data_IF_286494472425
#
_entry.id   IF_286494472425
#
_cell.length_a   1.000
_cell.length_b   1.000
_cell.length_c   1.000
_cell.angle_alpha   90.00
_cell.angle_beta   90.00
_cell.angle_gamma   90.00
#
_symmetry.space_group_name_H-M   'P 1'
#
loop_
_entity.id
_entity.type
_entity.pdbx_description
1 polymer ?
#
# COMPACT_ATOMS: atom_id res chain seq x y z
N UNK A 1 -49.33 0.13 1.44
CA UNK A 1 -47.90 0.06 0.63
C UNK A 1 -47.00 -0.49 2.23
N UNK A 2 -46.71 -1.41 2.38
CA UNK A 2 -45.31 -1.50 3.34
C UNK A 2 -44.25 -1.60 2.63
N UNK A 3 -43.26 -0.41 2.97
CA UNK A 3 -42.21 -0.34 2.71
C UNK A 3 -41.10 -1.65 3.07
N UNK A 4 -40.68 -2.88 2.26
CA UNK A 4 -39.96 -3.63 2.94
C UNK A 4 -38.85 -2.97 2.39
N UNK A 5 -37.95 -2.58 3.83
CA UNK A 5 -36.52 -2.71 3.79
C UNK A 5 -36.03 -3.68 4.00
N UNK A 6 -35.08 -3.78 2.75
CA UNK A 6 -34.22 -4.35 3.10
C UNK A 6 -32.74 -4.42 3.35
N UNK A 7 -32.92 -4.90 4.56
CA UNK A 7 -31.64 -4.75 5.03
C UNK A 7 -30.82 -5.94 5.05
N UNK A 8 -29.30 -5.77 3.98
CA UNK A 8 -28.46 -6.34 3.47
C UNK A 8 -27.73 -6.55 4.89
N UNK A 9 -27.21 -7.59 5.00
CA UNK A 9 -26.19 -7.48 6.27
C UNK A 9 -25.18 -8.53 5.41
N UNK A 10 -23.42 -7.55 6.52
CA UNK A 10 -22.61 -8.00 5.54
C UNK A 10 -21.73 -8.68 6.26
N UNK A 11 -21.07 -9.79 6.08
CA UNK A 11 -19.75 -10.35 6.47
C UNK A 11 -18.72 -9.60 7.14
N UNK A 12 -18.34 -9.08 8.02
CA UNK A 12 -17.15 -8.93 8.44
C UNK A 12 -16.20 -9.32 7.91
N UNK A 13 -15.48 -9.86 7.04
CA UNK A 13 -14.04 -10.72 6.81
C UNK A 13 -13.10 -10.14 7.79
N UNK A 14 -12.46 -10.75 9.01
CA UNK A 14 -11.56 -10.46 9.39
C UNK A 14 -10.27 -10.62 7.95
N UNK A 15 -9.30 -9.88 7.58
CA UNK A 15 -8.36 -10.47 6.49
C UNK A 15 -7.93 -11.81 6.83
N UNK A 16 -8.13 -12.57 5.70
CA UNK A 16 -7.87 -13.72 5.62
C UNK A 16 -6.70 -13.60 4.86
N UNK A 17 -5.49 -14.20 5.55
CA UNK A 17 -4.71 -13.95 4.90
C UNK A 17 -4.55 -15.52 4.31
N UNK A 18 -5.14 -15.38 3.04
CA UNK A 18 -5.15 -16.97 2.48
C UNK A 18 -3.89 -16.91 1.54
N UNK A 19 -2.88 -17.31 2.10
CA UNK A 19 -1.56 -17.90 1.93
C UNK A 19 -1.77 -19.12 1.08
N UNK A 20 -2.30 -19.08 -0.21
CA UNK A 20 -2.13 -19.89 -1.06
C UNK A 20 -0.64 -20.16 -1.51
N UNK A 21 0.10 -21.19 -0.56
CA UNK A 21 1.57 -21.72 -1.49
C UNK A 21 0.95 -22.60 -2.00
N UNK A 22 1.02 -22.44 -3.54
CA UNK A 22 0.90 -24.13 -4.17
C UNK A 22 2.84 -24.25 -4.43
N UNK A 23 3.40 -25.46 -3.59
CA UNK A 23 4.70 -25.77 -3.95
C UNK A 23 5.22 -26.06 -5.65
N UNK A 24 3.81 -25.87 -6.73
CA UNK A 24 4.17 -25.86 -7.80
C UNK A 24 4.88 -25.02 -8.69
N UNK A 25 4.01 -23.62 -7.75
CA UNK A 25 4.79 -21.98 -8.57
C UNK A 25 5.95 -21.55 -7.64
N UNK A 26 6.95 -22.01 -7.95
CA UNK A 26 8.18 -21.38 -7.26
C UNK A 26 8.31 -19.65 -7.25
N UNK A 27 8.70 -19.10 -6.96
CA UNK A 27 8.92 -17.64 -7.33
C UNK A 27 10.15 -17.68 -8.01
N UNK A 28 10.41 -16.77 -8.28
CA UNK A 28 11.53 -16.48 -9.33
C UNK A 28 13.12 -16.56 -8.14
N UNK A 29 14.22 -16.85 -8.37
CA UNK A 29 15.38 -16.76 -7.57
C UNK A 29 15.90 -15.24 -7.45
N UNK A 30 15.88 -14.19 -6.26
CA UNK A 30 15.75 -13.31 -6.22
C UNK A 30 17.03 -13.49 -5.30
N UNK A 31 18.30 -12.26 -5.59
CA UNK A 31 19.28 -11.92 -4.71
C UNK A 31 19.16 -11.41 -3.65
N UNK A 32 18.12 -10.21 -3.55
CA UNK A 32 17.81 -9.30 -2.58
C UNK A 32 17.24 -10.16 -1.34
N UNK A 33 18.05 -9.31 -0.38
CA UNK A 33 17.70 -10.23 1.07
C UNK A 33 15.83 -10.04 1.37
N UNK A 34 15.27 -9.42 1.40
CA UNK A 34 14.00 -9.41 1.64
C UNK A 34 12.94 -9.67 0.09
N UNK A 35 12.08 -9.40 -0.15
CA UNK A 35 10.92 -9.28 -0.84
C UNK A 35 9.59 -9.95 -0.56
N UNK A 36 8.30 -9.23 -1.20
CA UNK A 36 6.96 -9.55 -1.09
C UNK A 36 6.69 -8.95 -2.81
N UNK A 37 5.88 -9.93 -3.08
CA UNK A 37 4.56 -9.85 -4.06
C UNK A 37 3.43 -10.09 -3.43
N UNK A 38 2.24 -8.74 -3.95
CA UNK A 38 0.92 -9.11 -3.48
C UNK A 38 0.29 -8.42 -4.29
N UNK A 39 -0.91 -9.33 -4.62
CA UNK A 39 -2.11 -8.80 -5.44
C UNK A 39 -3.09 -8.11 -4.47
N UNK A 40 -2.80 -6.56 -4.86
CA UNK A 40 -4.08 -5.53 -4.26
C UNK A 40 -5.18 -5.92 -4.26
N UNK A 41 -6.07 -6.43 -5.26
CA UNK A 41 -7.44 -6.87 -5.05
C UNK A 41 -7.81 -7.86 -3.97
N UNK A 42 -7.30 -9.05 -4.31
CA UNK A 42 -7.23 -10.26 -3.12
C UNK A 42 -6.73 -9.99 -2.26
N UNK A 43 -5.69 -9.01 -1.54
CA UNK A 43 -4.82 -9.09 -0.62
C UNK A 43 -4.10 -10.37 -0.56
N UNK A 44 -3.98 -11.13 -1.31
CA UNK A 44 -3.06 -12.35 -1.29
C UNK A 44 -1.78 -11.74 -1.56
N UNK A 45 -0.65 -12.64 -0.70
CA UNK A 45 0.63 -12.71 -0.90
C UNK A 45 1.34 -14.00 -2.13
N UNK A 46 1.91 -13.07 -3.28
CA UNK A 46 1.91 -14.47 -4.58
C UNK A 46 3.45 -15.01 -4.37
N UNK A 47 4.25 -13.96 -3.88
CA UNK A 47 5.59 -14.39 -2.99
C UNK A 47 6.19 -13.84 -2.37
N UNK A 48 7.00 -14.61 -1.36
CA UNK A 48 7.91 -13.53 -0.13
C UNK A 48 8.87 -14.42 0.64
N UNK A 49 10.42 -13.42 0.57
CA UNK A 49 10.86 -13.61 1.71
C UNK A 49 11.50 -12.63 2.52
N UNK A 50 11.56 -13.32 3.80
CA UNK A 50 12.00 -12.47 5.51
C UNK A 50 10.77 -10.82 5.10
N UNK A 51 9.43 -10.90 3.94
CA UNK A 51 8.80 -9.87 4.20
C UNK A 51 8.85 -9.21 6.03
N UNK A 52 8.80 -9.86 7.00
CA UNK A 52 8.00 -9.32 8.72
C UNK A 52 9.49 -9.13 8.88
N UNK A 53 10.70 -9.57 8.76
CA UNK A 53 12.41 -8.88 8.64
C UNK A 53 12.44 -7.31 9.30
N UNK A 54 12.50 -6.65 10.00
CA UNK A 54 12.81 -5.37 10.42
C UNK A 54 13.92 -5.00 9.53
N UNK A 55 13.72 -3.91 8.61
CA UNK A 55 15.03 -3.36 7.75
C UNK A 55 15.42 -1.86 7.85
N UNK A 56 15.99 -1.21 8.02
CA UNK A 56 15.87 0.43 7.51
C UNK A 56 15.62 0.68 6.14
N UNK A 57 14.36 1.38 6.57
CA UNK A 57 13.78 1.95 5.41
C UNK A 57 14.08 2.98 4.21
N UNK A 58 15.28 3.43 4.43
CA UNK A 58 16.03 4.49 4.08
C UNK A 58 14.85 5.62 3.22
N UNK A 59 14.53 6.02 1.96
CA UNK A 59 13.65 6.98 1.43
C UNK A 59 12.65 6.18 1.22
N UNK A 60 11.88 5.29 1.40
CA UNK A 60 10.65 4.26 1.55
C UNK A 60 9.87 5.05 2.58
N UNK A 61 10.60 5.25 3.74
CA UNK A 61 9.84 6.02 4.51
C UNK A 61 8.92 7.45 4.05
N UNK A 62 9.45 8.09 3.05
CA UNK A 62 9.16 9.30 2.72
C UNK A 62 7.54 8.56 1.87
N UNK A 63 7.14 7.80 1.67
CA UNK A 63 6.18 7.42 1.69
C UNK A 63 4.95 7.33 2.90
N UNK A 64 5.29 7.85 4.06
CA UNK A 64 4.68 7.51 5.52
C UNK A 64 4.51 9.11 4.78
N UNK A 65 5.72 10.18 4.99
CA UNK A 65 5.50 11.83 4.36
C UNK A 65 4.81 11.93 3.49
N UNK A 66 4.36 11.17 2.30
CA UNK A 66 3.58 11.57 1.54
C UNK A 66 1.99 11.45 1.76
N UNK A 67 2.20 10.10 2.57
CA UNK A 67 0.71 9.91 2.97
C UNK A 67 -0.17 10.61 4.22
N UNK A 68 0.81 11.76 5.22
CA UNK A 68 0.38 12.21 5.63
C UNK A 68 0.21 14.00 4.91
N UNK A 69 0.67 13.53 3.88
CA UNK A 69 0.44 15.01 3.29
C UNK A 69 -0.79 15.10 2.19
N UNK A 70 -1.11 13.84 1.38
CA UNK A 70 -2.35 13.79 1.06
C UNK A 70 -3.39 13.56 2.15
N UNK A 71 -2.98 13.41 3.39
CA UNK A 71 -4.30 13.05 4.15
C UNK A 71 -4.77 14.57 4.72
N UNK A 72 -3.61 15.48 4.59
CA UNK A 72 -4.07 16.82 5.24
C UNK A 72 -4.25 17.38 3.95
N UNK A 73 -4.41 17.32 2.67
CA UNK A 73 -4.82 17.85 1.77
C UNK A 73 -6.50 17.27 1.33
N UNK A 74 -6.69 15.85 1.72
CA UNK A 74 -8.15 15.32 1.34
C UNK A 74 -8.91 16.22 2.45
N UNK A 75 -8.40 16.35 3.75
CA UNK A 75 -8.91 16.87 4.37
C UNK A 75 -8.91 18.43 4.88
N UNK A 76 -8.64 19.08 3.96
CA UNK A 76 -8.34 20.48 3.38
C UNK A 76 -7.81 21.47 4.21
N UNK A 77 -7.03 20.40 5.03
CA UNK A 77 -5.67 21.68 6.01
C UNK A 77 -4.55 22.50 5.34
N UNK A 78 -4.70 21.57 4.12
CA UNK A 78 -3.46 22.06 2.88
C UNK A 78 -4.20 22.20 2.21
N UNK A 79 -4.02 22.67 0.82
CA UNK A 79 -4.51 22.72 -0.56
C UNK A 79 -3.11 22.88 -1.41
N UNK A 80 -3.30 22.72 -2.79
CA UNK A 80 -1.98 22.19 -3.50
C UNK A 80 -1.21 23.30 -4.10
N UNK A 81 -2.10 24.45 -4.35
CA UNK A 81 -1.57 25.83 -4.70
C UNK A 81 -0.62 26.60 -3.39
N UNK A 82 -0.94 25.80 -2.25
CA UNK A 82 -0.75 26.52 -1.19
C UNK A 82 1.14 26.60 -1.15
N UNK A 83 1.24 28.06 -1.15
CA UNK A 83 3.11 28.39 -0.71
C UNK A 83 3.32 28.30 0.54
N UNK A 84 4.15 27.28 0.99
CA UNK A 84 5.30 27.46 2.34
C UNK A 84 6.63 28.17 2.37
N UNK A 85 6.94 28.43 3.11
CA UNK A 85 8.49 29.39 3.34
C UNK A 85 9.46 28.02 3.40
N UNK A 86 10.25 27.86 2.84
CA UNK A 86 11.46 26.70 2.89
C UNK A 86 12.49 27.60 4.28
N UNK A 87 12.67 26.81 5.26
CA UNK A 87 13.89 26.70 6.36
C UNK A 87 14.73 26.45 5.91
N UNK A 88 15.43 27.33 6.95
CA UNK A 88 16.81 26.90 6.80
C UNK A 88 17.23 25.71 6.85
N UNK A 89 16.37 25.15 8.17
CA UNK A 89 16.94 23.63 8.16
C UNK A 89 16.48 22.61 7.50
N UNK A 90 15.50 22.45 6.27
CA UNK A 90 15.15 22.31 5.34
C UNK A 90 15.86 21.95 4.56
N UNK A 91 16.40 23.41 3.80
CA UNK A 91 17.54 23.45 3.08
C UNK A 91 18.65 23.09 2.96
N UNK A 92 19.54 23.07 4.39
CA UNK A 92 20.44 21.66 5.00
C UNK A 92 20.68 20.40 5.06
N UNK A 93 19.15 20.22 4.63
CA UNK A 93 19.16 18.39 4.85
C UNK A 93 19.65 18.20 3.54
N UNK A 94 20.44 16.96 4.50
CA UNK A 94 21.65 15.80 3.48
C UNK A 94 20.87 14.82 2.25
N UNK A 95 21.41 14.26 2.08
CA UNK A 95 21.29 13.52 0.77
C UNK A 95 20.52 14.13 -0.55
N UNK A 96 19.69 13.25 -0.76
CA UNK A 96 18.54 13.66 -2.63
C UNK A 96 17.88 15.37 -2.04
N UNK A 97 17.93 15.99 -2.70
CA UNK A 97 17.25 17.51 -3.03
C UNK A 97 16.31 17.65 -4.45
N UNK A 98 15.71 18.42 -3.82
CA UNK A 98 15.10 19.08 -4.96
C UNK A 98 15.65 20.33 -5.32
N UNK A 99 16.33 20.64 -4.52
CA UNK A 99 16.98 22.41 -4.90
C UNK A 99 16.43 23.49 -4.24
N UNK A 100 15.52 23.34 -3.26
CA UNK A 100 14.95 24.34 -2.47
C UNK A 100 16.39 25.60 -2.23
N UNK A 101 15.54 26.67 -2.43
CA UNK A 101 16.65 27.83 -1.85
C UNK A 101 15.64 28.22 -0.38
N UNK A 102 16.72 28.90 0.65
CA UNK A 102 16.17 29.14 2.02
C UNK A 102 15.59 30.52 2.04
N UNK A 103 14.65 30.55 2.43
CA UNK A 103 13.54 31.69 2.50
C UNK A 103 12.62 31.78 1.29
N UNK A 104 12.86 31.01 0.09
CA UNK A 104 11.95 30.60 -0.99
C UNK A 104 10.38 30.58 -0.69
N UNK A 105 9.33 30.74 -1.15
CA UNK A 105 8.20 30.01 -1.31
C UNK A 105 7.67 29.16 -2.07
N UNK A 106 7.51 27.78 -1.47
CA UNK A 106 7.54 27.14 -2.96
C UNK A 106 6.06 25.86 -2.68
N UNK A 107 5.04 25.88 -4.13
CA UNK A 107 3.74 25.17 -3.43
C UNK A 107 3.88 23.58 -3.19
N UNK A 108 2.75 23.35 -2.12
CA UNK A 108 2.71 22.07 -2.24
C UNK A 108 2.94 20.79 -3.13
N UNK A 109 2.29 21.19 -4.15
CA UNK A 109 2.41 20.38 -5.41
C UNK A 109 4.02 20.21 -5.79
N UNK A 110 4.37 20.91 -5.78
CA UNK A 110 5.76 21.09 -6.05
C UNK A 110 7.06 20.22 -5.27
N UNK A 111 6.20 20.42 -3.90
CA UNK A 111 7.08 19.85 -2.99
C UNK A 111 7.04 18.16 -2.88
N UNK A 112 5.56 17.80 -3.39
CA UNK A 112 5.31 16.70 -3.21
C UNK A 112 5.87 15.95 -4.66
N UNK A 113 5.71 16.61 -6.46
CA UNK A 113 6.99 16.00 -6.98
C UNK A 113 8.05 15.87 -6.57
N UNK A 114 9.02 17.01 -6.11
CA UNK A 114 10.02 16.47 -5.43
C UNK A 114 10.67 15.79 -4.48
N UNK A 115 9.65 15.55 -3.51
CA UNK A 115 9.40 13.89 -2.60
C UNK A 115 9.68 13.08 -3.27
N UNK A 116 8.93 12.56 -4.87
CA UNK A 116 8.69 11.62 -5.13
C UNK A 116 9.55 11.38 -6.19
N UNK A 117 9.49 12.18 -7.21
CA UNK A 117 10.36 12.13 -8.24
C UNK A 117 11.81 12.01 -7.88
N UNK A 118 12.41 13.04 -6.77
CA UNK A 118 13.79 13.25 -6.87
C UNK A 118 13.87 12.44 -5.49
N UNK A 119 13.04 12.28 -4.43
CA UNK A 119 13.23 11.54 -3.42
C UNK A 119 14.09 12.77 -2.23
N UNK A 120 13.50 14.12 -2.83
CA UNK A 120 13.79 15.48 -2.10
C UNK A 120 13.74 15.26 -0.20
N UNK A 121 15.11 15.21 0.33
CA UNK A 121 15.07 15.38 1.68
C UNK A 121 14.67 16.52 2.33
N UNK A 122 14.69 18.01 1.55
CA UNK A 122 14.52 19.20 1.48
C UNK A 122 12.93 18.96 1.90
N UNK A 123 12.62 18.58 0.25
CA UNK A 123 10.73 18.79 0.37
C UNK A 123 10.64 17.87 1.47
N UNK A 124 10.91 16.67 1.60
CA UNK A 124 10.24 15.89 2.81
C UNK A 124 10.27 16.65 4.38
N UNK A 125 11.20 17.66 4.51
CA UNK A 125 11.54 18.58 6.25
C UNK A 125 10.34 19.34 6.10
N UNK A 126 9.82 20.49 4.58
CA UNK A 126 9.09 21.50 4.49
C UNK A 126 7.89 20.84 4.69
N UNK A 127 7.54 19.69 3.66
CA UNK A 127 5.87 19.09 4.19
C UNK A 127 5.83 18.96 5.79
N UNK A 128 6.90 18.26 6.37
CA UNK A 128 6.89 18.48 7.70
C UNK A 128 6.64 19.15 8.97
N UNK A 129 7.73 20.11 8.19
CA UNK A 129 7.12 21.75 8.89
C UNK A 129 6.03 22.49 8.63
N UNK A 130 5.19 21.90 7.48
CA UNK A 130 4.08 22.91 7.07
C UNK A 130 2.83 22.14 7.62
N UNK A 131 2.92 20.64 7.98
CA UNK A 131 1.90 19.73 8.58
C UNK A 131 2.04 20.23 9.77
N UNK A 132 2.76 19.76 10.69
CA UNK A 132 3.11 19.80 11.91
C UNK A 132 3.92 20.94 12.89
N UNK A 133 4.25 21.78 12.43
CA UNK A 133 4.84 22.71 12.67
C UNK A 133 6.44 22.73 12.80
N UNK A 134 6.98 21.24 12.99
CA UNK A 134 8.10 20.90 13.01
C UNK A 134 8.35 19.48 12.69
N UNK A 135 9.59 18.96 12.26
CA UNK A 135 9.61 17.43 11.91
C UNK A 135 9.46 16.77 13.06
N UNK A 136 10.10 16.92 14.14
CA UNK A 136 9.32 15.97 15.82
C UNK A 136 8.14 16.15 15.95
N UNK A 137 6.74 16.93 15.39
CA UNK A 137 5.85 17.02 15.84
C UNK A 137 5.38 15.89 14.77
N UNK A 138 6.07 16.18 13.07
CA UNK A 138 5.67 15.36 12.11
C UNK A 138 5.77 13.65 12.43
N UNK A 139 7.18 13.15 13.21
CA UNK A 139 7.27 11.89 13.32
C UNK A 139 6.53 11.39 14.59
N UNK A 140 6.18 12.51 15.58
CA UNK A 140 4.85 12.15 16.42
C UNK A 140 3.31 11.57 14.97
N UNK A 141 3.22 12.33 14.59
CA UNK A 141 1.74 12.04 13.13
C UNK A 141 2.72 10.75 13.10
N UNK A 142 3.73 10.63 12.12
CA UNK A 142 3.90 9.37 11.13
C UNK A 142 3.60 7.88 12.41
N UNK A 143 4.03 7.86 13.36
CA UNK A 143 4.10 6.79 14.43
C UNK A 143 2.71 6.85 14.89
N UNK A 144 1.85 7.93 14.76
CA UNK A 144 0.54 7.47 15.62
C UNK A 144 -0.08 6.83 14.06
N UNK A 145 -0.09 7.24 13.08
CA UNK A 145 -0.34 6.53 11.93
C UNK A 145 -0.07 5.43 11.18
N UNK A 146 1.11 4.84 11.85
CA UNK A 146 1.55 3.66 11.94
C UNK A 146 0.58 2.58 12.78
N UNK A 147 1.00 2.98 14.02
CA UNK A 147 -0.26 2.35 14.44
C UNK A 147 -1.35 2.06 14.58
N UNK A 148 -2.02 3.28 13.68
CA UNK A 148 -3.82 2.84 13.31
C UNK A 148 -3.68 2.06 12.23
N UNK A 149 -2.65 2.12 11.33
CA UNK A 149 -2.58 1.07 10.07
C UNK A 149 -2.21 -0.03 10.47
N UNK A 150 -1.50 -0.42 12.18
CA UNK A 150 -1.25 -2.02 12.64
C UNK A 150 0.04 -2.04 11.57
N UNK A 151 0.82 -1.30 11.44
CA UNK A 151 2.42 -1.38 10.50
C UNK A 151 3.43 -1.95 12.06
N UNK A 152 2.88 -3.35 12.48
CA UNK A 152 3.41 -3.37 14.22
C UNK A 152 5.39 -3.32 13.89
N UNK A 153 6.09 -3.53 12.76
CA UNK A 153 7.12 -3.76 12.77
C UNK A 153 7.73 -2.57 11.97
N UNK A 154 7.13 -1.32 12.09
CA UNK A 154 7.48 0.06 11.55
C UNK A 154 7.47 1.27 13.09
N UNK A 155 8.79 2.00 12.93
CA UNK A 155 9.27 3.00 13.64
C UNK A 155 10.00 3.95 12.76
N UNK A 156 8.78 5.36 12.67
CA UNK A 156 9.74 6.19 12.50
C UNK A 156 10.78 7.17 13.27
N UNK A 157 11.28 7.82 12.72
CA UNK A 157 12.42 8.65 13.17
C UNK A 157 12.66 10.21 13.02
N UNK A 158 12.51 9.95 11.72
CA UNK A 158 12.80 11.51 10.73
C UNK A 158 11.56 11.63 9.66
N UNK A 159 11.36 12.33 8.88
CA UNK A 159 10.48 12.34 7.49
C UNK A 159 11.41 12.01 6.28
N UNK A 160 12.95 11.70 6.66
CA UNK A 160 13.30 11.62 4.69
C UNK A 160 13.67 10.62 4.72
N UNK A 161 14.28 8.73 6.15
CA UNK A 161 14.35 8.19 5.87
C UNK A 161 15.91 8.13 5.94
N UNK A 162 16.90 8.73 6.65
CA UNK A 162 18.07 9.37 6.85
C UNK A 162 18.00 8.21 8.11
N UNK A 163 19.27 7.67 8.16
CA UNK A 163 20.09 6.67 9.32
C UNK A 163 19.73 7.65 10.59
N UNK A 164 18.99 6.33 11.46
CA UNK A 164 18.79 6.75 12.61
C UNK A 164 18.70 5.81 13.80
N UNK A 165 19.21 5.64 14.70
CA UNK A 165 18.60 4.24 15.69
C UNK A 165 17.46 4.42 15.86
N UNK A 166 16.86 3.05 16.15
CA UNK A 166 15.67 3.18 15.85
C UNK A 166 14.45 3.03 14.97
N UNK A 167 14.98 3.94 13.66
CA UNK A 167 14.38 3.82 12.69
C UNK A 167 14.41 2.47 11.58
N UNK A 168 13.41 2.00 11.75
CA UNK A 168 13.23 0.77 10.69
C UNK A 168 11.76 0.27 10.21
N UNK A 169 11.30 -0.92 9.34
CA UNK A 169 9.96 -0.93 8.63
C UNK A 169 10.04 -2.50 8.70
N UNK A 170 9.28 -3.05 7.74
CA UNK A 170 9.40 -3.92 7.23
C UNK A 170 9.11 -4.27 5.68
N UNK A 171 9.22 -5.18 4.93
CA UNK A 171 8.64 -5.34 3.64
C UNK A 171 6.98 -5.03 3.32
N UNK A 172 6.59 -5.97 4.39
CA UNK A 172 5.00 -6.54 4.84
C UNK A 172 4.10 -5.00 4.99
N UNK A 173 5.09 -4.30 5.98
CA UNK A 173 4.55 -2.84 6.47
C UNK A 173 4.41 -1.80 5.38
N UNK A 174 5.62 -1.94 4.93
CA UNK A 174 5.59 -0.83 3.70
C UNK A 174 4.81 -0.78 2.40
N UNK A 175 4.44 -1.87 1.70
CA UNK A 175 3.32 -2.87 1.17
C UNK A 175 2.04 -2.08 1.92
N UNK A 176 1.09 -2.70 3.05
CA UNK A 176 0.45 -2.03 3.65
C UNK A 176 0.03 -0.53 3.75
N UNK A 177 1.12 0.14 3.66
CA UNK A 177 1.24 1.65 3.55
C UNK A 177 0.98 2.06 1.99
N UNK A 178 1.64 1.40 1.44
CA UNK A 178 1.64 1.58 -0.25
C UNK A 178 0.33 1.39 -0.57
N UNK A 179 -0.14 0.11 -0.18
CA UNK A 179 -1.92 -0.57 -0.51
C UNK A 179 -3.35 0.55 -0.37
N UNK A 180 -2.87 1.23 1.17
CA UNK A 180 -3.33 2.41 1.19
C UNK A 180 -3.43 3.88 0.97
N UNK A 181 -2.19 4.06 0.46
CA UNK A 181 -2.77 5.21 -0.47
C UNK A 181 -3.17 5.23 -1.46
N UNK A 182 -2.73 3.85 -2.50
CA UNK A 182 -3.55 3.49 -3.43
C UNK A 182 -4.78 3.57 -3.34
N UNK A 183 -5.59 2.91 -2.70
CA UNK A 183 -6.84 3.07 -2.02
C UNK A 183 -7.52 4.33 -1.56
N UNK A 184 -6.71 4.85 -0.81
CA UNK A 184 -7.67 6.08 -0.48
C UNK A 184 -7.43 7.35 -1.11
N UNK A 185 -5.68 7.76 -1.77
CA UNK A 185 -5.90 9.03 -2.22
C UNK A 185 -5.69 8.49 -3.81
N UNK A 186 -6.07 7.76 -4.61
CA UNK A 186 -6.10 7.57 -6.25
C UNK A 186 -5.65 8.70 -7.03
N UNK A 187 -6.68 9.80 -6.69
CA UNK A 187 -5.78 11.13 -7.29
C UNK A 187 -4.58 11.41 -7.25
N UNK A 188 -4.24 11.45 -6.13
CA UNK A 188 -2.55 11.67 -5.29
C UNK A 188 -1.34 10.55 -5.71
N UNK A 189 -1.87 9.38 -5.81
CA UNK A 189 -1.20 8.77 -6.32
C UNK A 189 -0.47 8.67 -7.44
N UNK A 190 -1.19 9.48 -9.15
CA UNK A 190 -1.27 9.88 -10.06
C UNK A 190 0.40 10.14 -9.99
N UNK A 191 0.83 11.29 -8.89
CA UNK A 191 1.84 11.71 -8.85
C UNK A 191 3.01 10.59 -8.69
N UNK A 192 3.03 9.18 -8.46
CA UNK A 192 4.42 8.73 -8.90
C UNK A 192 4.60 7.73 -9.77
N UNK A 193 3.38 8.03 -10.88
CA UNK A 193 3.74 7.97 -12.22
C UNK A 193 4.47 8.76 -13.31
N UNK A 194 4.89 10.13 -12.16
CA UNK A 194 5.74 10.75 -13.06
C UNK A 194 6.89 10.71 -13.46
N UNK A 195 7.61 10.23 -14.61
CA UNK A 195 8.86 10.13 -14.87
C UNK A 195 9.97 11.32 -14.52
N UNK A 196 9.75 12.53 -15.20
CA UNK A 196 10.22 13.63 -14.67
C UNK A 196 9.80 14.60 -14.59
N UNK A 197 9.99 16.10 -13.51
CA UNK A 197 9.69 16.92 -12.69
C UNK A 197 10.66 18.10 -12.95
N UNK A 198 10.28 19.17 -13.40
CA UNK A 198 11.23 20.49 -13.76
C UNK A 198 11.04 21.54 -12.58
N UNK A 199 11.75 21.99 -11.65
CA UNK A 199 12.20 23.12 -10.24
C UNK A 199 13.05 23.87 -10.72
N UNK A 200 12.96 25.04 -11.00
CA UNK A 200 13.48 26.48 -10.79
C UNK A 200 14.93 25.78 -12.28
N UNK A 201 14.21 25.83 -13.06
CA UNK A 201 15.00 25.18 -14.41
C UNK A 201 15.94 23.77 -14.67
N UNK A 202 15.83 23.14 -13.04
CA UNK A 202 16.46 21.68 -12.81
C UNK A 202 15.50 20.60 -13.37
N UNK A 203 15.70 19.59 -14.42
CA UNK A 203 14.80 19.14 -14.41
C UNK A 203 15.62 17.43 -13.76
N UNK A 204 14.19 16.88 -13.16
CA UNK A 204 14.80 15.81 -12.08
C UNK A 204 14.19 14.78 -12.87
N UNK A 205 14.86 13.37 -13.03
CA UNK A 205 13.91 12.25 -13.27
C UNK A 205 13.30 10.94 -12.08
N UNK A 206 12.56 10.53 -12.39
CA UNK A 206 12.33 9.97 -11.27
C UNK A 206 13.18 8.71 -10.81
N UNK A 207 13.64 8.80 -10.22
CA UNK A 207 14.45 7.27 -9.79
C UNK A 207 14.32 6.00 -9.88
N UNK A 208 12.58 5.71 -10.02
CA UNK A 208 12.33 4.36 -10.82
C UNK A 208 12.43 4.37 -11.89
N UNK A 209 13.23 3.38 -12.51
CA UNK A 209 13.73 3.16 -13.66
C UNK A 209 12.77 2.26 -14.57
N UNK A 210 11.63 1.44 -13.48
CA UNK A 210 11.04 0.49 -14.56
C UNK A 210 10.09 1.29 -14.92
N UNK A 211 9.20 2.84 -14.52
CA UNK A 211 8.31 3.86 -15.38
C UNK A 211 8.71 3.68 -16.67
N UNK A 212 10.43 3.69 -16.70
CA UNK A 212 10.17 4.13 -18.36
C UNK A 212 10.35 2.92 -19.07
N UNK A 213 10.15 1.06 -18.44
CA UNK A 213 10.95 -0.03 -19.19
C UNK A 213 9.54 -1.09 -19.09
N UNK A 214 8.69 -0.95 -18.32
CA UNK A 214 7.32 -1.32 -18.63
C UNK A 214 6.08 -0.11 -18.24
N UNK A 215 5.45 -0.36 -19.20
CA UNK A 215 4.18 1.12 -19.67
C UNK A 215 2.67 0.64 -18.07
N UNK A 216 3.11 -0.50 -18.19
CA UNK A 216 1.97 -0.88 -17.44
C UNK A 216 2.57 -0.73 -15.15
N UNK A 217 3.62 -0.07 -15.64
CA UNK A 217 4.23 0.38 -14.10
C UNK A 217 3.73 1.41 -13.70
N UNK A 218 3.32 2.06 -12.81
CA UNK A 218 2.44 3.76 -12.20
C UNK A 218 3.65 3.96 -10.93
N UNK A 219 4.10 3.27 -10.56
CA UNK A 219 4.89 4.11 -8.96
C UNK A 219 5.68 2.89 -8.94
N UNK A 220 6.24 2.87 -7.26
CA UNK A 220 5.91 4.01 -6.65
C UNK A 220 7.31 4.53 -5.74
N UNK A 221 8.80 4.06 -5.03
CA UNK A 221 9.38 4.87 -4.56
C UNK A 221 10.50 3.82 -4.26
N UNK A 222 11.64 4.46 -5.29
CA UNK A 222 12.83 3.64 -4.12
C UNK A 222 13.52 4.37 -2.39
N UNK A 223 14.59 3.62 -2.32
CA UNK A 223 15.14 4.00 -1.00
C UNK A 223 16.71 3.34 -1.54
N UNK A 224 17.37 3.76 -0.67
CA UNK A 224 18.82 3.40 -0.51
C UNK A 224 19.69 4.13 0.35
N UNK A 225 20.33 3.51 1.22
CA UNK A 225 21.46 3.76 2.25
C UNK A 225 22.45 2.33 2.04
N UNK A 226 23.52 3.49 2.51
CA UNK A 226 25.00 2.34 2.75
C UNK A 226 24.58 0.56 3.19
N UNK A 227 23.99 1.07 4.19
CA UNK A 227 22.92 -0.29 5.13
C UNK A 227 21.93 -0.45 4.48
N UNK A 228 20.84 -0.05 4.27
CA UNK A 228 19.69 -0.49 3.66
C UNK A 228 19.93 -1.43 2.54
N UNK A 229 21.00 -1.16 1.44
CA UNK A 229 20.83 -1.41 0.36
C UNK A 229 20.10 -0.51 -1.04
N UNK A 230 20.32 -1.38 -1.71
CA UNK A 230 19.28 -0.81 -3.22
C UNK A 230 17.46 -1.02 -3.14
N UNK A 231 16.93 -0.40 -2.75
CA UNK A 231 15.60 -0.56 -2.65
C UNK A 231 14.13 -0.14 -3.38
N UNK A 232 13.27 -0.64 -3.80
CA UNK A 232 12.28 -0.43 -4.50
C UNK A 232 11.05 -0.92 -4.47
N UNK A 233 10.05 -0.55 -4.25
CA UNK A 233 8.58 -0.52 -4.12
C UNK A 233 8.02 0.41 -5.39
N UNK A 234 7.39 -1.30 -5.88
CA UNK A 234 7.04 -1.09 -7.08
C UNK A 234 5.45 -1.31 -7.29
N UNK A 235 4.64 -0.81 -8.15
CA UNK A 235 3.39 -1.31 -8.35
C UNK A 235 3.19 -0.82 -9.79
N UNK A 236 2.05 -2.23 -10.18
CA UNK A 236 1.71 -2.20 -11.90
C UNK A 236 0.78 -2.97 -11.67
N UNK A 237 -0.14 -2.05 -13.04
CA UNK A 237 -1.37 -2.88 -13.15
C UNK A 237 -2.12 -3.25 -14.52
N UNK A 238 -2.32 -4.81 -15.12
CA UNK A 238 -2.83 -5.25 -16.38
C UNK A 238 -3.87 -5.35 -16.36
N UNK A 239 -5.09 -5.15 -17.25
CA UNK A 239 -6.19 -5.55 -17.46
C UNK A 239 -7.00 -5.77 -16.24
N UNK A 240 -7.06 -4.30 -15.69
CA UNK A 240 -7.63 -4.10 -14.37
C UNK A 240 -6.96 -4.66 -12.75
N UNK A 241 -6.02 -5.75 -13.16
CA UNK A 241 -5.38 -6.74 -11.85
C UNK A 241 -3.92 -5.80 -11.86
N UNK A 242 -3.98 -5.61 -10.33
CA UNK A 242 -2.91 -4.68 -9.68
C UNK A 242 -2.36 -4.99 -8.75
N UNK A 243 -0.86 -5.10 -9.01
CA UNK A 243 0.16 -5.76 -7.94
C UNK A 243 1.12 -4.90 -7.24
N UNK A 244 1.60 -5.32 -6.25
CA UNK A 244 2.37 -4.46 -5.49
C UNK A 244 3.46 -5.44 -5.29
N UNK A 245 4.97 -4.83 -5.82
CA UNK A 245 6.42 -5.84 -5.42
C UNK A 245 6.87 -4.85 -4.59
N UNK A 246 7.54 -5.33 -3.38
CA UNK A 246 9.08 -4.45 -2.74
C UNK A 246 9.96 -5.70 -3.00
N UNK A 247 11.61 -5.25 -3.23
CA UNK A 247 12.44 -5.47 -3.15
C UNK A 247 13.62 -5.03 -1.98
N UNK A 248 13.95 -5.48 -1.43
CA UNK A 248 15.12 -4.92 -0.49
C UNK A 248 16.64 -5.12 -0.34
N UNK A 249 17.56 -4.44 -0.24
CA UNK A 249 18.69 -4.59 -0.69
C UNK A 249 18.86 -5.97 -1.68
N UNK A 250 18.92 -5.07 -2.81
CA UNK A 250 18.97 -5.45 -4.04
C UNK A 250 20.82 -5.44 -4.76
N UNK A 251 21.66 -5.14 -4.26
CA UNK A 251 23.38 -5.51 -4.73
C UNK A 251 23.51 -4.35 -5.32
N UNK A 252 22.39 -3.83 -6.11
CA UNK A 252 22.55 -2.50 -6.95
C UNK A 252 21.32 -1.74 -7.74
N UNK A 253 21.28 -0.67 -8.35
CA UNK A 253 19.92 -0.12 -8.82
C UNK A 253 19.71 -0.92 -10.38
N UNK A 254 20.18 -1.22 -10.51
CA UNK A 254 20.16 -2.32 -11.95
C UNK A 254 19.37 -3.53 -11.39
N UNK A 255 20.00 -4.33 -10.33
CA UNK A 255 19.38 -5.32 -9.62
C UNK A 255 18.22 -5.49 -9.32
N UNK A 256 17.59 -3.99 -8.40
CA UNK A 256 16.37 -3.42 -7.91
C UNK A 256 15.33 -3.58 -8.72
N UNK A 257 15.84 -3.09 -9.80
CA UNK A 257 14.85 -2.87 -11.03
C UNK A 257 14.54 -3.97 -11.88
N UNK A 258 15.75 -4.67 -11.59
CA UNK A 258 15.58 -5.93 -12.74
C UNK A 258 14.85 -7.14 -12.09
N UNK A 259 14.84 -7.23 -10.28
CA UNK A 259 14.22 -7.67 -9.76
C UNK A 259 12.92 -7.61 -9.40
N UNK A 260 12.73 -6.50 -9.13
CA UNK A 260 10.98 -6.16 -9.08
C UNK A 260 10.30 -6.74 -10.30
N UNK A 261 10.86 -5.75 -11.40
CA UNK A 261 10.67 -6.48 -13.08
C UNK A 261 9.76 -8.29 -13.09
N UNK A 262 10.69 -8.97 -12.38
CA UNK A 262 11.22 -10.57 -12.35
C UNK A 262 9.84 -11.18 -11.34
N UNK A 263 9.34 -10.29 -10.10
CA UNK A 263 8.40 -10.08 -9.14
C UNK A 263 7.11 -10.08 -9.72
N UNK A 264 7.02 -8.73 -10.48
CA UNK A 264 5.66 -8.50 -11.03
C UNK A 264 5.17 -9.13 -12.20
N UNK A 265 5.97 -9.73 -13.23
CA UNK A 265 5.66 -10.58 -13.93
C UNK A 265 5.44 -11.89 -13.89
N UNK A 266 6.47 -12.80 -12.97
CA UNK A 266 5.48 -13.78 -12.12
C UNK A 266 4.67 -13.87 -11.68
N UNK A 267 4.00 -12.42 -11.04
CA UNK A 267 2.70 -12.44 -10.36
C UNK A 267 1.12 -12.82 -11.33
N UNK A 268 1.47 -11.76 -12.70
CA UNK A 268 1.09 -11.49 -14.15
C UNK A 268 0.76 -12.89 -14.74
N UNK A 269 2.08 -13.32 -14.69
CA UNK A 269 2.12 -14.67 -15.46
C UNK A 269 2.10 -15.81 -15.19
N UNK A 270 1.61 -16.13 -13.74
CA UNK A 270 1.47 -17.67 -12.95
C UNK A 270 0.17 -17.19 -12.19
N UNK A 271 -0.48 -16.35 -11.36
CA UNK A 271 -1.44 -16.46 -11.29
C UNK A 271 -2.74 -15.70 -11.93
N UNK A 272 -4.03 -15.73 -11.68
CA UNK A 272 -5.19 -15.05 -11.62
C UNK A 272 -5.93 -14.95 -10.90
N UNK A 273 -6.80 -13.69 -10.95
CA UNK A 273 -7.68 -12.65 -9.75
C UNK A 273 -8.88 -12.99 -10.49
N UNK A 274 -9.57 -13.34 -9.49
CA UNK A 274 -11.29 -13.01 -10.10
C UNK A 274 -12.29 -12.45 -9.06
N UNK A 275 -13.17 -12.05 -9.82
CA UNK A 275 -14.06 -11.13 -8.09
C UNK A 275 -15.27 -12.95 -8.04
N UNK A 276 -15.31 -13.06 -7.02
CA UNK A 276 -16.29 -14.27 -6.62
C UNK A 276 -17.27 -13.45 -6.35
N UNK A 277 -17.47 -12.66 -5.40
CA UNK A 277 -18.94 -12.01 -5.05
C UNK A 277 -18.37 -10.45 -5.08
N UNK A 278 -19.65 -9.72 -5.43
CA UNK A 278 -20.12 -8.16 -5.85
C UNK A 278 -20.59 -7.71 -4.41
N UNK A 279 -20.03 -6.53 -4.06
CA UNK A 279 -21.08 -5.82 -2.60
C UNK A 279 -22.10 -5.79 -3.00
N UNK A 280 -23.33 -6.60 -2.03
CA UNK A 280 -24.28 -6.65 -2.04
C UNK A 280 -24.46 -8.08 -2.59
N UNK A 281 -24.13 -9.24 -3.03
CA UNK A 281 -24.70 -9.97 -3.23
C UNK A 281 -25.02 -10.89 -2.34
N UNK A 282 -25.70 -11.73 -2.14
CA UNK A 282 -26.56 -12.57 -1.56
C UNK A 282 -25.92 -13.57 -1.60
N UNK A 283 -24.77 -13.92 -0.66
CA UNK A 283 -23.93 -15.32 -0.65
C UNK A 283 -24.71 -16.41 -0.19
N UNK A 284 -25.50 -15.85 1.03
CA UNK A 284 -26.31 -17.36 1.70
C UNK A 284 -27.35 -16.59 2.51
N UNK A 285 -28.65 -17.66 2.97
CA UNK A 285 -29.61 -17.12 3.69
C UNK A 285 -29.48 -17.88 4.75
N UNK A 286 -29.19 -17.30 6.32
CA UNK A 286 -28.94 -18.08 7.44
C UNK A 286 -30.03 -17.71 8.17
N UNK A 287 -30.52 -19.25 8.77
CA UNK A 287 -31.30 -19.14 10.20
C UNK A 287 -31.31 -18.05 11.05
N UNK A 288 -32.19 -17.52 11.56
CA UNK A 288 -32.14 -16.69 12.97
C UNK A 288 -33.17 -16.69 13.44
N UNK A 289 -32.55 -17.09 14.84
CA UNK A 289 -34.12 -17.20 15.95
C UNK A 289 -34.48 -15.82 16.74
N UNK A 290 -35.79 -16.01 16.95
CA UNK A 290 -36.34 -14.67 17.58
C UNK A 290 -36.71 -13.70 17.01
N UNK A 291 -36.04 -13.82 15.65
CA UNK A 291 -36.42 -12.36 14.74
C UNK A 291 -37.69 -12.33 13.79
N UNK A 292 -38.23 -11.21 13.62
CA UNK A 292 -39.14 -10.68 12.68
C UNK A 292 -39.32 -11.98 11.46
N UNK A 293 -38.24 -12.14 10.95
CA UNK A 293 -37.61 -13.21 9.59
C UNK A 293 -37.25 -14.61 10.14
N UNK A 294 -37.48 -15.71 9.83
CA UNK A 294 -36.39 -16.59 10.05
C UNK A 294 -35.38 -16.94 9.47
N UNK A 295 -34.89 -16.29 8.26
CA UNK A 295 -33.80 -16.57 7.19
C UNK A 295 -33.07 -14.65 7.46
N UNK A 296 -32.17 -14.82 7.22
CA UNK A 296 -31.26 -13.60 7.11
C UNK A 296 -30.25 -13.37 5.73
N UNK A 297 -30.35 -12.70 5.09
CA UNK A 297 -29.57 -12.46 3.77
C UNK A 297 -27.97 -12.11 3.93
N UNK A 298 -27.25 -12.89 3.83
CA UNK A 298 -25.59 -12.87 4.24
C UNK A 298 -25.22 -12.42 3.07
N UNK A 299 -23.75 -11.53 2.91
CA UNK A 299 -23.21 -11.40 1.87
C UNK A 299 -22.08 -10.99 2.08
N UNK A 300 -21.04 -10.07 1.05
CA UNK A 300 -20.04 -9.48 1.77
C UNK A 300 -20.24 -7.53 1.90
N UNK A 301 -19.57 -6.87 2.68
CA UNK A 301 -19.41 -5.55 2.32
C UNK A 301 -18.86 -4.67 1.44
N UNK A 302 -17.89 -5.35 0.84
CA UNK A 302 -17.30 -4.95 -0.47
C UNK A 302 -16.94 -6.19 -1.49
N UNK A 303 -16.54 -5.65 -2.54
CA UNK A 303 -16.47 -6.89 -3.86
C UNK A 303 -15.29 -7.70 -3.23
N UNK A 304 -15.48 -8.99 -3.70
CA UNK A 304 -14.50 -9.85 -2.69
C UNK A 304 -13.99 -10.62 -3.84
N UNK A 305 -12.59 -10.63 -4.06
CA UNK A 305 -11.59 -11.28 -5.11
C UNK A 305 -11.06 -12.45 -4.99
N UNK A 306 -10.90 -13.56 -5.22
CA UNK A 306 -9.68 -14.41 -5.41
C UNK A 306 -8.27 -14.68 -6.17
N UNK A 307 -7.66 -15.14 -5.45
CA UNK A 307 -6.19 -15.16 -6.16
C UNK A 307 -6.22 -17.00 -6.59
N UNK A 308 -5.58 -17.20 -7.45
CA UNK A 308 -5.39 -18.53 -7.66
C UNK A 308 -4.18 -18.85 -8.65
N UNK A 309 -3.26 -19.86 -8.78
CA UNK A 309 -2.58 -20.55 -9.65
C UNK A 309 -3.35 -20.26 -11.00
N UNK A 310 -3.04 -20.04 -12.48
CA UNK A 310 -3.45 -19.98 -13.88
C UNK A 310 -3.92 -21.58 -14.07
N UNK A 311 -5.01 -21.12 -14.61
CA UNK A 311 -5.65 -22.46 -15.15
C UNK A 311 -6.06 -23.66 -13.67
N UNK A 312 -6.07 -23.21 -12.55
CA UNK A 312 -6.38 -23.94 -11.29
C UNK A 312 -7.54 -23.42 -10.44
N UNK A 313 -8.41 -22.70 -11.22
CA UNK A 313 -10.03 -22.19 -10.61
C UNK A 313 -10.89 -23.09 -10.08
N UNK A 314 -10.85 -24.48 -10.62
CA UNK A 314 -11.60 -25.59 -10.57
C UNK A 314 -11.36 -25.99 -9.53
N UNK A 315 -10.28 -25.97 -8.86
CA UNK A 315 -10.07 -27.00 -7.64
C UNK A 315 -10.35 -25.91 -6.49
N UNK A 316 -10.51 -24.47 -6.45
CA UNK A 316 -11.06 -23.49 -5.27
C UNK A 316 -12.35 -24.23 -4.88
N UNK A 317 -12.18 -24.71 -3.79
CA UNK A 317 -13.34 -25.27 -2.41
C UNK A 317 -13.82 -23.69 -1.91
N UNK A 318 -15.01 -23.99 -2.14
CA UNK A 318 -16.02 -22.73 -0.92
C UNK A 318 -16.62 -23.14 -0.03
N UNK A 319 -16.57 -22.81 1.26
CA UNK A 319 -17.10 -23.79 2.55
C UNK A 319 -17.56 -22.47 3.52
N UNK A 320 -18.98 -22.28 3.34
CA UNK A 320 -19.85 -21.08 4.95
C UNK A 320 -19.60 -21.71 5.97
N UNK A 321 -18.90 -21.40 7.16
CA UNK A 321 -19.61 -21.32 8.17
C UNK A 321 -19.91 -20.28 8.69
N UNK A 322 -21.61 -20.33 9.12
CA UNK A 322 -22.17 -19.53 9.78
C UNK A 322 -22.34 -19.73 11.41
N UNK A 323 -22.12 -18.45 12.18
CA UNK A 323 -22.49 -18.40 13.45
C UNK A 323 -24.23 -19.19 13.75
N UNK A 324 -24.23 -20.57 14.37
CA UNK A 324 -25.66 -20.71 15.02
C UNK A 324 -25.26 -20.84 16.53
N UNK A 325 -26.40 -21.20 17.03
CA UNK A 325 -27.90 -20.12 16.66
C UNK A 325 -27.21 -18.99 16.47
N UNK A 326 -27.94 -17.99 15.52
CA UNK A 326 -27.84 -16.58 15.53
C UNK A 326 -28.91 -16.12 16.05
N UNK A 327 -28.94 -15.01 16.99
CA UNK A 327 -30.17 -15.16 17.31
C UNK A 327 -30.13 -13.36 17.47
N UNK A 328 -32.00 -13.18 17.13
CA UNK A 328 -32.04 -11.28 16.44
C UNK A 328 -31.94 -10.97 18.09
N UNK A 329 -31.83 -9.45 18.14
CA UNK A 329 -31.61 -8.85 16.83
C UNK A 329 -29.89 -9.16 16.15
N UNK A 330 -29.63 -8.90 15.09
CA UNK A 330 -28.95 -8.40 14.27
C UNK A 330 -28.60 -7.45 13.14
N UNK A 331 -26.94 -6.62 13.48
CA UNK A 331 -27.25 -5.63 13.40
C UNK A 331 -26.23 -5.73 11.86
N UNK A 332 -26.44 -4.64 11.02
CA UNK A 332 -26.00 -3.97 9.73
C UNK A 332 -25.08 -4.14 9.81
N UNK A 333 -23.29 -5.17 9.37
CA UNK A 333 -22.25 -4.85 9.66
C UNK A 333 -22.00 -6.17 10.39
N UNK A 334 -22.84 -6.89 11.14
CA UNK A 334 -21.97 -7.63 12.16
C UNK A 334 -21.85 -8.71 11.80
N UNK A 335 -20.35 -9.27 11.66
CA UNK A 335 -19.96 -10.60 11.43
C UNK A 335 -20.51 -11.95 11.96
N UNK A 336 -21.30 -12.54 11.52
CA UNK A 336 -22.11 -13.64 11.36
C UNK A 336 -21.79 -15.00 10.85
N UNK A 337 -20.42 -14.88 9.95
CA UNK A 337 -20.17 -16.31 9.39
C UNK A 337 -18.45 -16.17 9.37
N UNK A 338 -17.91 -17.14 8.45
CA UNK A 338 -16.66 -17.28 7.84
C UNK A 338 -17.12 -18.12 6.41
N UNK A 339 -16.42 -17.38 5.20
CA UNK A 339 -15.93 -18.08 4.19
C UNK A 339 -14.83 -18.53 4.25
N UNK A 340 -14.32 -20.22 4.18
CA UNK A 340 -13.13 -20.99 4.00
C UNK A 340 -13.15 -21.16 3.00
N UNK A 341 -12.20 -20.66 2.04
CA UNK A 341 -11.65 -21.09 0.87
C UNK A 341 -10.57 -22.05 0.78
N UNK A 342 -10.60 -23.11 0.17
CA UNK A 342 -9.46 -24.10 0.52
C UNK A 342 -9.00 -24.56 -1.13
N UNK A 343 -7.70 -24.97 -1.29
CA UNK A 343 -7.00 -25.25 -2.73
C UNK A 343 -6.91 -26.49 -2.58
N UNK A 344 -7.06 -27.13 -3.23
CA UNK A 344 -6.76 -28.59 -3.64
C UNK A 344 -5.54 -29.62 -2.49
N UNK A 345 -5.94 -30.02 -1.23
CA UNK A 345 -5.04 -30.27 -0.65
C UNK A 345 -5.57 -29.36 1.06
#
# INVERSE_FOLDING_TARGET
>A
MTLRALILFFLACLPAQAQVFDESVSPPNLRSRAFLLVDLQSDTVLAQKNSDVRIEPASLTKLMTAYLAFEALYQKRLSTEQRVVVSEKAWQAPGSRMFLEPGSEVSIEDLLKGLIVQSGNDAAMVLAEAIAGSEDQFVVMMNREAQRMRLSDTKFVNATGLPAPEHYSSARDLVRLASDIIARFPEYFTLYSLREFVYNEIAQYNRNKLLGRDPHVDGMKTGFTDSAGFCLLATAQRDGRRLISIVIDAGSDKARTSESQKLLNFGFEHFETRKLYSKGDVVHEIPVWKGSTSQLPAGFSGDFYVTVPNGRWQELRAELESMQPLLAPVRAGQSIGMLRLTFDG
#
